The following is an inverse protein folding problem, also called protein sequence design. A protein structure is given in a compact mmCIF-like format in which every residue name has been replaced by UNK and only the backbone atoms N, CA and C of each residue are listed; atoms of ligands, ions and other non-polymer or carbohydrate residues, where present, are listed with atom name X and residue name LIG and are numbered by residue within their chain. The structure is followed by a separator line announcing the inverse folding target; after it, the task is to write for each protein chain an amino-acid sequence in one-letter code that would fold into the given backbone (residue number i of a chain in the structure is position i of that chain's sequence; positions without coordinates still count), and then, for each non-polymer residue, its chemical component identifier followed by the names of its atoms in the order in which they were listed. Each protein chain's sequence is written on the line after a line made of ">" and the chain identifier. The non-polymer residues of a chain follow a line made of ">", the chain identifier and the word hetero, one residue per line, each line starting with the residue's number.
data_IF_670216376716
#
_entry.id   IF_670216376716
#
_cell.length_a   1.000
_cell.length_b   1.000
_cell.length_c   1.000
_cell.angle_alpha   90.00
_cell.angle_beta   90.00
_cell.angle_gamma   90.00
#
_symmetry.space_group_name_H-M   'P 1'
#
loop_
_entity.id
_entity.type
_entity.pdbx_description
1 polymer ?
#
# COMPACT_ATOMS: atom_id res chain seq x y z
N UNK A 1 -1.60 15.71 7.82
CA UNK A 1 -1.26 16.51 6.41
C UNK A 1 -2.00 15.96 5.63
N UNK A 2 -2.59 16.68 5.09
CA UNK A 2 -3.55 16.32 3.57
C UNK A 2 -2.85 16.29 2.29
N UNK A 3 -3.05 14.79 1.99
CA UNK A 3 -2.18 14.34 1.05
C UNK A 3 -3.25 14.48 -0.41
N UNK A 4 -2.44 15.32 -1.50
CA UNK A 4 -3.15 15.45 -2.91
C UNK A 4 -3.30 14.70 -3.67
N UNK A 5 -4.57 13.89 -3.65
CA UNK A 5 -4.72 13.27 -5.21
C UNK A 5 -3.88 13.68 -6.17
N UNK A 6 -3.33 14.69 -6.25
CA UNK A 6 -2.72 14.74 -7.76
C UNK A 6 -1.10 13.97 -7.52
N UNK A 7 -0.77 14.39 -6.21
CA UNK A 7 0.44 13.66 -5.81
C UNK A 7 1.18 12.36 -6.53
N UNK A 8 0.25 11.66 -6.40
CA UNK A 8 0.36 10.21 -6.85
C UNK A 8 0.39 9.75 -7.98
N UNK A 9 -0.97 10.90 -8.95
CA UNK A 9 -0.69 11.00 -10.40
C UNK A 9 0.65 11.40 -10.88
N UNK A 10 0.97 12.80 -10.52
CA UNK A 10 2.54 13.07 -11.00
C UNK A 10 4.16 12.00 -10.80
N UNK A 11 3.77 11.27 -9.49
CA UNK A 11 4.45 10.31 -9.31
C UNK A 11 4.71 8.86 -9.92
N UNK A 12 3.29 8.63 -10.41
CA UNK A 12 3.24 7.64 -11.71
C UNK A 12 4.14 8.28 -13.54
N UNK A 13 3.92 9.88 -13.63
CA UNK A 13 4.62 10.12 -14.54
C UNK A 13 5.72 10.49 -14.65
N UNK A 14 6.47 10.88 -13.42
CA UNK A 14 7.84 10.60 -13.03
C UNK A 14 9.08 9.83 -13.40
N UNK A 15 9.65 9.92 -14.12
CA UNK A 15 10.87 8.95 -14.55
C UNK A 15 12.36 9.74 -13.32
N UNK A 16 13.30 8.56 -13.07
CA UNK A 16 14.18 8.78 -12.40
C UNK A 16 15.05 8.64 -13.74
N UNK A 17 15.29 8.24 -15.17
CA UNK A 17 16.48 8.40 -16.24
C UNK A 17 15.60 9.92 -16.53
N UNK A 18 15.05 10.60 -16.55
CA UNK A 18 14.96 11.70 -17.67
C UNK A 18 13.76 12.82 -16.35
N UNK A 19 14.37 14.23 -16.40
CA UNK A 19 13.44 15.30 -16.16
C UNK A 19 12.06 15.68 -16.85
N UNK A 20 11.28 15.92 -16.06
CA UNK A 20 9.83 15.91 -17.07
C UNK A 20 9.24 17.49 -16.34
N UNK A 21 9.39 18.37 -17.85
CA UNK A 21 8.81 19.80 -17.57
C UNK A 21 7.99 19.98 -16.38
N UNK A 22 7.78 21.25 -15.29
CA UNK A 22 7.03 21.37 -14.90
C UNK A 22 5.40 22.06 -15.47
N UNK A 23 5.93 22.93 -16.55
CA UNK A 23 5.04 23.29 -17.92
C UNK A 23 3.68 22.18 -18.26
N UNK A 24 4.90 21.19 -18.64
CA UNK A 24 4.21 20.45 -19.84
C UNK A 24 3.42 19.36 -18.49
N UNK A 25 3.50 19.32 -17.67
CA UNK A 25 2.37 18.60 -16.20
C UNK A 25 1.19 19.10 -16.03
N UNK A 26 1.64 20.53 -16.27
CA UNK A 26 0.29 21.71 -15.82
C UNK A 26 -0.07 21.54 -16.67
N UNK A 27 0.09 21.93 -17.96
CA UNK A 27 -0.60 21.37 -19.68
C UNK A 27 -1.23 20.37 -19.34
N UNK A 28 -0.78 19.12 -19.69
CA UNK A 28 -1.42 18.24 -19.28
C UNK A 28 -2.75 17.95 -18.59
N UNK A 29 -2.22 18.19 -17.30
CA UNK A 29 -3.62 18.27 -16.43
C UNK A 29 -4.43 19.52 -16.11
N UNK A 30 -4.10 20.21 -17.00
CA UNK A 30 -5.08 21.79 -16.91
C UNK A 30 -4.86 22.00 -15.73
N UNK A 31 -3.87 22.35 -14.70
CA UNK A 31 -3.60 23.01 -13.75
C UNK A 31 -2.49 23.47 -13.95
N UNK A 32 -2.12 24.39 -12.25
CA UNK A 32 -1.45 25.66 -12.46
C UNK A 32 0.29 24.92 -11.94
N UNK A 33 1.04 25.58 -12.14
CA UNK A 33 2.43 25.44 -12.27
C UNK A 33 2.89 25.44 -10.68
N UNK A 34 2.00 25.91 -9.62
CA UNK A 34 2.20 25.80 -8.27
C UNK A 34 1.48 24.94 -7.63
N UNK A 35 0.06 24.27 -8.89
CA UNK A 35 -0.37 23.00 -7.86
C UNK A 35 0.40 21.87 -8.51
N UNK A 36 1.85 21.71 -9.83
CA UNK A 36 1.94 21.04 -9.70
C UNK A 36 3.13 21.02 -8.77
N UNK A 37 4.28 21.76 -8.15
CA UNK A 37 5.06 22.00 -7.28
C UNK A 37 4.51 21.54 -5.69
N UNK A 38 3.53 22.24 -5.30
CA UNK A 38 3.16 21.78 -4.34
C UNK A 38 2.51 19.94 -3.96
N UNK A 39 2.44 19.84 -5.12
CA UNK A 39 1.84 18.08 -5.12
C UNK A 39 3.06 17.47 -5.00
N UNK A 40 4.47 18.09 -5.37
CA UNK A 40 6.06 17.08 -5.93
C UNK A 40 6.18 17.75 -4.56
N UNK A 41 6.03 18.71 -3.67
CA UNK A 41 6.53 18.61 -2.23
C UNK A 41 5.74 17.93 -1.33
N UNK A 42 4.39 17.52 -1.47
CA UNK A 42 3.72 16.55 -0.86
C UNK A 42 4.56 15.28 -0.56
N UNK A 43 4.89 15.04 -2.05
CA UNK A 43 5.46 13.26 -2.56
C UNK A 43 6.82 13.75 -1.46
N UNK A 44 7.67 14.68 -1.11
CA UNK A 44 8.83 14.87 -1.00
C UNK A 44 8.75 14.94 0.98
N UNK A 45 7.66 15.64 0.83
CA UNK A 45 7.36 15.31 2.72
C UNK A 45 7.00 13.71 2.95
N UNK A 46 6.09 12.56 1.59
CA UNK A 46 6.40 11.13 2.63
C UNK A 46 7.19 10.58 2.19
N UNK A 47 8.39 11.31 2.39
CA UNK A 47 9.80 10.43 1.82
C UNK A 47 10.28 10.04 0.43
N UNK A 48 9.80 10.58 -0.65
CA UNK A 48 9.58 10.30 -1.95
C UNK A 48 10.70 11.41 -2.74
N UNK A 49 12.31 10.85 -2.72
CA UNK A 49 13.28 11.82 -3.01
C UNK A 49 13.30 12.33 -4.55
N UNK A 50 12.99 13.15 -5.01
CA UNK A 50 12.45 14.34 -5.94
C UNK A 50 13.33 15.20 -6.11
N UNK A 51 14.12 15.67 -7.25
CA UNK A 51 15.22 16.01 -7.84
C UNK A 51 14.16 17.55 -8.54
N UNK A 52 14.47 18.78 -8.41
CA UNK A 52 13.69 20.02 -9.08
C UNK A 52 14.87 20.96 -9.48
N UNK A 53 15.11 21.05 -10.63
CA UNK A 53 15.95 21.48 -11.54
C UNK A 53 15.06 22.72 -12.48
N UNK A 54 15.85 24.14 -11.92
CA UNK A 54 15.07 25.52 -12.69
C UNK A 54 15.32 25.15 -14.34
N UNK A 55 14.46 25.61 -14.76
CA UNK A 55 14.36 25.39 -16.22
C UNK A 55 14.30 23.70 -17.04
N UNK A 56 14.42 23.05 -15.92
CA UNK A 56 14.60 21.23 -16.61
C UNK A 56 13.25 20.76 -16.35
N UNK A 57 12.84 21.17 -14.48
CA UNK A 57 11.52 20.20 -14.22
C UNK A 57 12.02 19.30 -13.27
N UNK A 58 11.33 18.22 -13.44
CA UNK A 58 11.23 17.24 -12.03
C UNK A 58 11.37 15.85 -12.69
N UNK A 59 12.54 15.35 -11.85
CA UNK A 59 12.78 13.60 -12.40
C UNK A 59 12.88 12.83 -10.32
N UNK A 60 12.31 11.99 -10.62
CA UNK A 60 12.68 10.83 -9.30
C UNK A 60 13.90 10.70 -9.17
N UNK A 61 14.54 10.76 -7.97
CA UNK A 61 16.28 10.19 -7.62
C UNK A 61 16.91 8.96 -8.63
N UNK A 62 15.71 8.07 -8.01
CA UNK A 62 15.57 6.48 -8.47
C UNK A 62 14.00 6.01 -8.60
N UNK A 63 14.24 4.91 -9.19
CA UNK A 63 12.84 4.50 -9.63
C UNK A 63 12.09 3.97 -8.19
N UNK A 64 10.96 5.08 -8.84
CA UNK A 64 9.52 4.18 -7.93
C UNK A 64 8.95 3.23 -8.56
N UNK A 65 8.27 2.10 -7.21
CA UNK A 65 7.42 0.57 -8.14
C UNK A 65 6.20 1.54 -7.43
N UNK A 66 5.33 1.83 -7.79
CA UNK A 66 3.67 2.20 -7.15
C UNK A 66 2.57 0.89 -7.63
N UNK A 67 1.87 0.66 -6.43
CA UNK A 67 1.06 -0.79 -6.60
C UNK A 67 0.35 -0.03 -8.23
N UNK A 68 -0.13 -1.07 -8.89
CA UNK A 68 -0.71 -0.63 -9.94
C UNK A 68 -1.55 -2.45 -9.91
N UNK A 69 -2.68 -1.86 -10.42
CA UNK A 69 -3.66 -3.12 -10.35
C UNK A 69 -3.84 -4.56 -11.27
N UNK A 70 -3.41 -3.85 -12.57
CA UNK A 70 -3.25 -4.41 -13.63
C UNK A 70 -2.22 -5.70 -13.58
N UNK A 71 -0.94 -4.97 -12.83
CA UNK A 71 -0.22 -5.54 -12.85
C UNK A 71 -0.38 -6.59 -11.86
N UNK A 72 -0.88 -6.31 -10.62
CA UNK A 72 -1.21 -7.61 -9.26
C UNK A 72 -1.64 -8.36 -9.75
N UNK A 73 -3.37 -7.97 -11.07
CA UNK A 73 -4.19 -9.10 -11.04
C UNK A 73 -3.45 -9.78 -12.36
N UNK A 74 -2.35 -9.45 -13.37
CA UNK A 74 -1.74 -10.46 -13.28
C UNK A 74 -1.05 -11.36 -13.04
N UNK A 75 -0.20 -10.90 -12.13
CA UNK A 75 0.53 -12.29 -11.16
C UNK A 75 -0.24 -12.75 -10.38
N UNK A 76 -1.95 -12.90 -9.84
CA UNK A 76 -2.52 -13.60 -9.06
C UNK A 76 -3.43 -14.01 -9.98
N UNK A 77 -3.05 -14.35 -11.55
CA UNK A 77 -3.70 -15.04 -12.38
C UNK A 77 -3.94 -16.52 -12.34
N UNK A 78 -4.90 -17.26 -12.78
CA UNK A 78 -5.61 -18.39 -12.10
C UNK A 78 -6.59 -18.26 -10.78
N UNK A 79 -6.39 -17.28 -9.76
CA UNK A 79 -7.10 -17.32 -8.76
C UNK A 79 -7.16 -15.84 -8.09
N UNK A 80 -7.60 -14.63 -9.42
CA UNK A 80 -7.86 -13.39 -9.17
C UNK A 80 -9.75 -13.11 -9.38
N UNK A 81 -10.13 -14.50 -9.61
CA UNK A 81 -12.05 -14.24 -9.45
C UNK A 81 -11.78 -14.80 -8.16
N UNK A 82 -11.30 -15.23 -7.41
CA UNK A 82 -11.66 -15.52 -5.56
C UNK A 82 -10.92 -14.17 -4.98
N UNK A 83 -10.88 -12.73 -5.13
CA UNK A 83 -10.27 -11.88 -4.53
C UNK A 83 -11.43 -10.26 -5.46
N UNK A 84 -11.90 -9.71 -5.04
CA UNK A 84 -12.60 -8.51 -4.93
C UNK A 84 -11.38 -7.52 -4.76
N UNK A 85 -10.26 -7.06 -5.69
CA UNK A 85 -8.73 -6.56 -5.28
C UNK A 85 -9.61 -5.30 -5.67
N UNK A 86 -8.98 -4.15 -4.68
CA UNK A 86 -9.09 -2.67 -5.16
C UNK A 86 -7.80 -2.27 -4.31
N UNK A 87 -7.12 -1.35 -4.98
CA UNK A 87 -5.72 -0.19 -4.93
C UNK A 87 -6.30 1.26 -4.63
N UNK A 88 -5.66 1.03 -3.51
CA UNK A 88 -6.09 2.73 -2.87
C UNK A 88 -4.82 3.39 -2.99
N UNK A 89 -4.21 4.97 -3.02
CA UNK A 89 -3.75 5.97 -3.20
C UNK A 89 -3.25 5.71 -1.66
N UNK A 90 -4.14 6.66 -1.08
CA UNK A 90 -4.33 7.23 0.28
C UNK A 90 -5.79 6.39 0.90
N UNK A 91 -5.17 6.34 2.47
CA UNK A 91 -6.44 5.83 2.98
C UNK A 91 -5.69 5.83 4.53
N UNK A 92 -6.92 6.15 5.47
CA UNK A 92 -6.36 6.61 6.93
C UNK A 92 -5.79 4.61 7.72
N UNK A 93 -6.54 4.29 7.22
CA UNK A 93 -6.73 2.35 7.69
C UNK A 93 -7.28 1.44 6.75
N UNK A 94 -6.82 0.46 6.12
CA UNK A 94 -7.38 -0.64 5.05
C UNK A 94 -7.78 -1.31 5.90
N UNK A 95 -7.59 -1.63 7.13
CA UNK A 95 -8.44 -2.15 8.15
C UNK A 95 -9.55 -1.73 8.75
N UNK A 96 -9.70 -0.53 9.36
CA UNK A 96 -10.59 0.11 9.77
C UNK A 96 -11.89 0.07 8.22
N UNK A 97 -10.73 0.75 6.89
CA UNK A 97 -12.18 0.83 5.70
C UNK A 97 -12.88 -0.72 5.88
N UNK A 98 -12.42 -1.93 5.63
CA UNK A 98 -12.54 -3.12 5.52
C UNK A 98 -13.38 -3.99 6.35
N UNK A 99 -13.32 -3.20 7.88
CA UNK A 99 -14.17 -3.54 9.23
C UNK A 99 -15.60 -2.96 8.48
N UNK A 100 -15.69 -2.09 8.16
CA UNK A 100 -16.71 -1.16 7.63
C UNK A 100 -17.48 -1.75 6.93
N UNK A 101 -16.65 -1.90 5.61
CA UNK A 101 -17.44 -2.71 4.48
C UNK A 101 -17.74 -4.20 4.96
N UNK A 102 -17.53 -4.97 5.75
CA UNK A 102 -17.60 -5.94 6.11
C UNK A 102 -18.94 -6.04 6.71
N UNK A 103 -18.81 -4.70 7.75
CA UNK A 103 -20.29 -4.71 8.49
C UNK A 103 -21.50 -4.54 7.35
N UNK A 104 -21.32 -3.56 6.52
CA UNK A 104 -21.72 -3.49 5.65
C UNK A 104 -22.40 -4.77 4.21
N UNK A 105 -21.58 -5.66 4.79
CA UNK A 105 -22.06 -7.25 4.09
C UNK A 105 -21.01 -7.36 2.33
N UNK A 106 -19.86 -6.76 2.77
CA UNK A 106 -18.93 -6.84 1.60
C UNK A 106 -18.50 -8.53 1.66
N UNK A 107 -17.87 -8.91 0.71
CA UNK A 107 -18.02 -10.62 0.00
C UNK A 107 -16.90 -11.08 0.69
N UNK A 108 -16.79 -12.37 0.93
CA UNK A 108 -15.30 -13.03 1.49
C UNK A 108 -14.38 -12.85 -0.25
N UNK A 109 -13.67 -12.90 0.20
CA UNK A 109 -12.13 -12.46 -0.81
C UNK A 109 -11.90 -10.65 -1.09
N UNK A 110 -12.62 -9.93 0.05
CA UNK A 110 -12.33 -8.37 -0.48
C UNK A 110 -10.71 -7.95 0.18
N UNK A 111 -10.32 -7.50 -1.34
CA UNK A 111 -8.81 -7.06 -0.67
C UNK A 111 -8.53 -5.93 -1.13
N UNK A 112 -8.47 -5.18 0.02
CA UNK A 112 -8.34 -3.57 -0.28
C UNK A 112 -6.42 -3.43 0.44
N UNK A 113 -5.59 -3.00 -1.04
CA UNK A 113 -4.56 -2.45 -0.36
C UNK A 113 -4.27 -0.45 -0.85
N UNK A 114 -3.64 -0.71 0.14
CA UNK A 114 -2.94 1.37 -0.62
C UNK A 114 -1.45 0.99 -0.21
N UNK A 115 -1.31 2.36 -1.29
CA UNK A 115 0.09 2.58 -1.03
C UNK A 115 0.60 3.38 0.09
N UNK A 116 -0.37 4.01 0.79
CA UNK A 116 -0.15 4.65 1.89
C UNK A 116 -1.08 4.83 3.05
N UNK A 117 -1.20 4.58 4.27
CA UNK A 117 -2.13 4.90 5.27
C UNK A 117 -1.66 6.14 5.76
N UNK A 118 -2.28 6.91 6.20
CA UNK A 118 -2.54 8.32 7.48
C UNK A 118 -2.41 7.79 8.81
N UNK A 119 -3.47 6.69 9.30
CA UNK A 119 -4.02 6.61 10.31
C UNK A 119 -3.72 4.42 10.79
N UNK A 120 -2.90 4.13 10.10
CA UNK A 120 -2.89 2.78 9.76
C UNK A 120 -2.04 2.25 11.55
N UNK A 121 -2.70 1.17 12.12
CA UNK A 121 -2.79 0.55 13.51
C UNK A 121 -1.76 -0.57 13.61
N UNK A 122 -1.31 -0.75 14.41
CA UNK A 122 -0.34 -1.45 14.86
C UNK A 122 -0.98 -2.62 16.05
N UNK A 123 -0.87 -3.18 16.14
CA UNK A 123 -1.28 -4.34 18.14
C UNK A 123 -0.60 -3.49 18.92
N UNK A 124 -1.71 -3.45 19.94
CA UNK A 124 -1.35 -2.59 21.30
C UNK A 124 -1.33 -1.34 21.22
N UNK A 125 -2.14 -0.64 20.30
CA UNK A 125 -1.98 0.69 19.51
C UNK A 125 -0.88 1.04 19.32
N UNK A 126 -0.05 0.46 18.62
CA UNK A 126 1.50 0.85 18.32
C UNK A 126 0.59 1.60 16.76
N UNK A 127 1.61 2.85 15.98
CA UNK A 127 1.53 3.24 15.06
C UNK A 127 2.25 2.30 14.28
N UNK A 128 1.18 2.48 13.13
CA UNK A 128 1.66 1.60 11.70
C UNK A 128 2.52 2.54 10.74
N UNK A 129 3.39 2.08 10.49
CA UNK A 129 4.05 3.21 9.11
C UNK A 129 4.32 2.66 7.83
N UNK A 130 3.75 3.36 6.81
CA UNK A 130 3.86 2.48 5.22
C UNK A 130 4.74 3.78 4.28
N UNK A 131 5.48 3.19 3.84
CA UNK A 131 6.60 4.35 2.74
C UNK A 131 6.04 3.90 1.58
N UNK A 132 5.61 4.71 0.70
CA UNK A 132 5.63 5.25 -0.66
C UNK A 132 6.54 4.36 -1.46
N UNK A 133 6.10 3.02 -2.23
CA UNK A 133 6.79 2.27 -3.33
C UNK A 133 7.91 1.85 -2.62
N UNK A 134 7.56 1.41 -1.26
CA UNK A 134 8.50 0.52 -0.36
C UNK A 134 8.22 -0.51 0.56
N UNK A 135 6.65 -0.53 0.81
CA UNK A 135 5.73 -1.44 1.33
C UNK A 135 4.39 -1.40 0.76
N UNK A 136 4.22 -3.13 1.12
CA UNK A 136 2.83 -3.13 0.79
C UNK A 136 1.91 -3.69 1.93
N UNK A 137 1.26 -2.59 2.14
CA UNK A 137 -0.13 -2.49 2.90
C UNK A 137 -1.16 -2.53 2.32
N UNK A 138 -1.73 -3.85 2.91
CA UNK A 138 -3.11 -4.51 2.62
C UNK A 138 -4.09 -5.01 3.84
N UNK A 139 -5.38 -5.33 3.71
CA UNK A 139 -6.07 -6.06 4.29
C UNK A 139 -7.12 -6.55 3.70
N UNK A 140 -7.42 -8.10 3.85
CA UNK A 140 -8.17 -9.30 2.90
C UNK A 140 -9.01 -9.19 4.25
N UNK A 141 -10.56 -9.41 3.77
CA UNK A 141 -11.48 -9.72 3.88
C UNK A 141 -11.82 -11.47 3.83
N UNK A 142 -11.65 -12.17 4.78
CA UNK A 142 -12.40 -13.31 4.91
C UNK A 142 -12.98 -14.14 5.81
N UNK A 143 -14.30 -14.94 4.87
CA UNK A 143 -15.28 -15.38 6.33
C UNK A 143 -15.09 -17.24 6.09
N UNK A 144 -15.26 -17.36 7.66
CA UNK A 144 -15.22 -18.43 7.99
C UNK A 144 -16.65 -19.00 8.17
N UNK A 145 -16.86 -20.29 7.66
CA UNK A 145 -18.09 -20.97 8.46
C UNK A 145 -17.64 -21.72 9.39
N UNK A 146 -16.34 -22.60 9.89
CA UNK A 146 -15.90 -22.74 11.52
C UNK A 146 -15.85 -21.62 12.52
N UNK A 147 -15.84 -22.14 13.72
CA UNK A 147 -15.49 -21.83 14.91
C UNK A 147 -14.45 -21.19 15.04
N UNK A 148 -14.49 -20.18 15.85
CA UNK A 148 -13.02 -19.26 16.40
C UNK A 148 -12.06 -20.09 16.60
N UNK A 149 -12.43 -20.86 17.48
CA UNK A 149 -11.48 -21.95 18.00
C UNK A 149 -10.55 -22.89 16.61
N UNK A 150 -11.28 -22.98 15.62
CA UNK A 150 -10.62 -23.81 14.43
C UNK A 150 -9.89 -22.96 13.78
N UNK A 151 -9.57 -21.63 13.95
CA UNK A 151 -8.72 -20.70 13.34
C UNK A 151 -7.41 -20.38 13.71
N UNK A 152 -7.32 -21.24 15.21
CA UNK A 152 -6.06 -21.48 16.03
C UNK A 152 -4.62 -21.63 14.87
N UNK A 153 -3.63 -21.25 14.77
CA UNK A 153 -2.68 -21.38 13.85
C UNK A 153 -2.52 -20.64 12.50
N UNK A 154 -4.05 -20.17 12.31
CA UNK A 154 -4.21 -19.23 10.73
C UNK A 154 -3.29 -18.39 10.74
N UNK A 155 -2.42 -17.29 11.69
CA UNK A 155 -1.92 -16.29 11.63
C UNK A 155 -0.49 -17.10 11.27
N UNK A 156 -0.04 -18.00 12.08
CA UNK A 156 1.36 -18.80 11.46
C UNK A 156 1.34 -19.48 10.05
N UNK A 157 0.40 -20.10 9.86
CA UNK A 157 0.03 -20.44 8.09
C UNK A 157 -0.06 -18.83 7.55
N UNK A 158 -0.82 -18.00 7.57
CA UNK A 158 -0.24 -17.01 6.73
C UNK A 158 0.90 -16.39 6.42
N UNK A 159 1.61 -16.23 8.05
CA UNK A 159 2.85 -15.73 8.41
C UNK A 159 4.00 -16.81 7.61
N UNK A 160 3.60 -18.05 7.05
CA UNK A 160 4.34 -19.05 6.55
C UNK A 160 4.48 -18.81 4.96
N UNK A 161 3.00 -18.43 4.60
CA UNK A 161 2.98 -18.42 2.92
C UNK A 161 3.37 -17.06 2.50
N UNK A 162 3.56 -15.83 3.73
CA UNK A 162 4.09 -14.66 2.76
C UNK A 162 5.81 -14.64 3.22
N UNK A 163 6.18 -15.08 3.56
CA UNK A 163 7.42 -15.30 4.20
C UNK A 163 8.22 -16.56 2.37
N UNK A 164 7.39 -17.65 2.05
CA UNK A 164 7.58 -18.56 1.22
C UNK A 164 8.12 -17.95 0.34
N UNK A 165 6.79 -16.66 -0.10
CA UNK A 165 6.95 -15.68 -1.29
C UNK A 165 8.45 -14.85 -1.36
N UNK A 166 8.84 -14.61 -0.32
CA UNK A 166 9.55 -13.16 -0.30
C UNK A 166 11.27 -14.02 0.37
N UNK A 167 11.64 -15.09 -0.37
CA UNK A 167 12.80 -15.57 -0.47
C UNK A 167 13.31 -15.20 -1.66
N UNK A 168 13.73 -14.13 -1.89
CA UNK A 168 14.59 -13.03 -3.20
C UNK A 168 15.58 -14.21 -3.36
N UNK A 169 15.71 -14.59 -4.91
CA UNK A 169 16.89 -15.11 -5.20
C UNK A 169 18.00 -14.65 -4.82
N UNK A 170 18.97 -15.52 -4.41
CA UNK A 170 20.43 -14.82 -3.85
C UNK A 170 21.11 -13.37 -4.41
N UNK A 171 21.02 -13.46 -5.89
CA UNK A 171 21.33 -12.52 -6.14
C UNK A 171 20.95 -10.72 -6.26
N UNK A 172 20.05 -10.65 -4.96
CA UNK A 172 19.55 -9.23 -4.81
C UNK A 172 19.37 -8.79 -3.34
N UNK A 173 20.40 -9.70 -2.71
CA UNK A 173 20.17 -9.38 -1.60
C UNK A 173 21.86 -8.34 -0.61
N UNK A 174 22.00 -7.64 -1.88
CA UNK A 174 22.82 -6.50 -1.60
C UNK A 174 22.60 -5.17 -1.46
N UNK A 175 22.08 -4.71 -0.45
CA UNK A 175 22.06 -3.35 0.09
C UNK A 175 20.42 -3.02 0.26
N UNK A 176 20.19 -3.24 1.44
CA UNK A 176 19.08 -3.02 2.56
C UNK A 176 19.39 -3.51 3.81
N UNK A 177 20.06 -2.68 4.64
CA UNK A 177 19.75 -3.11 5.94
C UNK A 177 18.62 -2.70 7.35
N UNK A 178 18.28 -3.58 7.73
CA UNK A 178 17.15 -3.49 8.89
C UNK A 178 16.13 -2.98 8.93
N UNK A 179 14.95 -3.19 7.45
CA UNK A 179 14.04 -3.06 7.81
C UNK A 179 12.54 -4.45 8.69
N UNK A 180 12.46 -3.88 10.28
CA UNK A 180 11.92 -5.24 10.43
C UNK A 180 10.21 -5.42 9.73
N UNK A 181 9.88 -6.46 9.13
CA UNK A 181 8.82 -6.34 8.63
C UNK A 181 7.85 -7.55 9.93
N UNK A 182 6.90 -6.56 10.24
CA UNK A 182 6.02 -6.88 10.75
C UNK A 182 4.60 -7.71 10.84
N UNK A 183 4.31 -8.36 10.79
CA UNK A 183 3.06 -8.77 10.12
C UNK A 183 1.79 -9.29 11.29
N UNK A 184 1.05 -8.34 11.31
CA UNK A 184 -0.46 -8.22 12.48
C UNK A 184 -1.24 -8.69 11.91
N UNK A 185 -2.24 -9.74 12.55
CA UNK A 185 -3.20 -10.55 12.83
C UNK A 185 -4.45 -9.97 14.02
N UNK A 186 -5.02 -9.38 13.59
CA UNK A 186 -6.71 -8.54 14.13
C UNK A 186 -7.22 -9.31 13.70
N UNK A 187 -8.09 -10.10 15.38
CA UNK A 187 -9.34 -10.36 15.23
C UNK A 187 -10.14 -9.86 16.24
N UNK A 188 -11.20 -9.10 15.60
CA UNK A 188 -12.47 -8.55 16.28
C UNK A 188 -13.03 -9.56 17.55
N UNK A 189 -12.84 -9.66 18.38
CA UNK A 189 -13.60 -10.00 19.81
C UNK A 189 -14.83 -9.59 19.82
N UNK A 190 -15.90 -10.03 19.65
CA UNK A 190 -17.73 -9.42 20.38
C UNK A 190 -18.34 -10.04 18.77
N UNK A 191 -19.50 -11.10 19.50
CA UNK A 191 -20.99 -11.13 18.79
C UNK A 191 -21.11 -11.69 17.37
N UNK A 192 -20.51 -12.64 17.30
CA UNK A 192 -21.04 -13.65 16.27
C UNK A 192 -20.64 -12.99 14.52
N UNK A 193 -19.74 -12.33 14.12
CA UNK A 193 -19.24 -12.68 12.66
C UNK A 193 -17.61 -12.70 13.12
N UNK A 194 -17.55 -14.46 12.37
CA UNK A 194 -15.91 -14.88 12.49
C UNK A 194 -15.35 -13.93 11.28
N UNK A 195 -14.89 -12.80 11.23
CA UNK A 195 -13.72 -12.43 10.19
C UNK A 195 -12.26 -12.93 10.51
N UNK A 196 -11.32 -12.58 9.87
CA UNK A 196 -10.14 -12.58 9.90
C UNK A 196 -9.37 -11.51 9.27
N UNK A 197 -8.74 -10.82 10.04
CA UNK A 197 -8.01 -9.46 8.93
C UNK A 197 -6.46 -9.39 8.90
N UNK A 198 -6.22 -9.56 7.82
CA UNK A 198 -4.85 -9.71 7.58
C UNK A 198 -4.30 -7.87 6.87
N UNK A 199 -2.91 -7.97 7.54
CA UNK A 199 -2.47 -6.84 7.28
C UNK A 199 -0.59 -7.17 7.16
N UNK A 200 0.04 -6.33 6.27
CA UNK A 200 1.42 -6.23 6.15
C UNK A 200 1.94 -5.32 6.02
N UNK A 201 2.65 -4.61 6.56
CA UNK A 201 3.92 -3.29 6.66
C UNK A 201 4.56 -3.12 6.95
N UNK A 202 5.51 -2.33 7.31
CA UNK A 202 6.93 -2.02 8.06
C UNK A 202 6.64 -1.47 9.79
N UNK A 203 7.02 -1.97 10.19
CA UNK A 203 6.97 -1.03 11.67
C UNK A 203 8.87 -0.94 12.24
N UNK A 204 8.99 0.96 12.08
CA UNK A 204 10.27 1.12 12.88
C UNK A 204 10.21 1.28 14.55
#
# INVERSE_FOLDING_TARGET
>A
MQIRPLTFTLLRELSADRFTSGAALATRHGISRSAISDALKDASALGVPIFSLTRRGYRLAEPLALLDIDDIRRRIDGVQHRFDLRVVDVIDSTNTALLAQAMSGAPSGTCLVAELQTAGRGRRGRAWHSAVGASLTFSLLWRFESGAASLGGLSLVVGLAVARRRIPSPERVRDHRSSRQTYSCEYPDAGGFRRGLWQIGNQS
#
